data_IF_594757753386
#
_entry.id   IF_594757753386
#
_cell.length_a   1.000
_cell.length_b   1.000
_cell.length_c   1.000
_cell.angle_alpha   90.00
_cell.angle_beta   90.00
_cell.angle_gamma   90.00
#
_symmetry.space_group_name_H-M   'P 1'
#
loop_
_entity.id
_entity.type
_entity.pdbx_description
1 polymer ?
#
# COMPACT_ATOMS: atom_id res chain seq x y z
N UNK A 1 -16.19 -7.19 5.75
CA UNK A 1 -16.74 -5.62 6.51
C UNK A 1 -15.12 -4.71 6.87
N UNK A 2 -15.33 -3.74 6.57
CA UNK A 2 -14.31 -2.54 6.51
C UNK A 2 -14.47 -1.83 7.43
N UNK A 3 -13.66 -1.93 8.59
CA UNK A 3 -13.06 -1.34 9.62
C UNK A 3 -12.01 -0.38 9.91
N UNK A 4 -11.54 0.71 9.88
CA UNK A 4 -10.30 1.19 9.67
C UNK A 4 -9.86 2.75 10.43
N UNK A 5 -9.70 2.64 11.27
CA UNK A 5 -8.51 4.10 12.36
C UNK A 5 -8.44 5.02 11.06
N UNK A 6 -8.82 6.07 11.12
CA UNK A 6 -8.13 7.37 10.18
C UNK A 6 -6.87 8.01 11.08
N UNK A 7 -5.83 7.99 10.62
CA UNK A 7 -4.28 8.35 11.31
C UNK A 7 -4.84 9.84 11.69
N UNK A 8 -4.46 10.40 13.07
CA UNK A 8 -5.23 11.86 13.45
C UNK A 8 -4.34 12.31 12.26
N UNK A 9 -4.86 13.87 11.89
CA UNK A 9 -4.45 15.10 10.49
C UNK A 9 -2.91 15.34 10.82
N UNK A 10 -2.16 15.22 12.21
CA UNK A 10 -0.27 15.55 12.18
C UNK A 10 0.48 14.27 11.80
N UNK A 11 -0.71 13.19 11.37
CA UNK A 11 0.26 12.02 10.74
C UNK A 11 0.23 12.24 9.56
N UNK A 12 -0.44 12.76 8.75
CA UNK A 12 -0.48 13.68 7.47
C UNK A 12 0.79 13.83 6.91
N UNK A 13 1.20 13.35 5.95
CA UNK A 13 2.58 13.66 5.47
C UNK A 13 2.17 14.38 4.00
N UNK A 14 3.45 14.56 3.34
CA UNK A 14 3.46 15.52 1.86
C UNK A 14 3.63 14.16 0.57
N UNK A 15 4.40 12.96 0.96
CA UNK A 15 5.17 12.17 -0.01
C UNK A 15 4.89 10.78 0.36
N UNK A 16 4.30 9.84 -0.41
CA UNK A 16 3.67 8.55 -0.08
C UNK A 16 4.54 7.86 -1.69
N UNK A 17 4.70 7.07 -0.86
CA UNK A 17 5.24 5.41 -2.08
C UNK A 17 3.59 4.85 -1.71
N UNK A 18 2.70 5.22 -3.11
CA UNK A 18 1.75 4.00 -3.39
C UNK A 18 1.64 2.79 -3.82
N UNK A 19 2.42 1.78 -3.23
CA UNK A 19 2.52 0.60 -3.63
C UNK A 19 1.46 -0.10 -4.24
N UNK A 20 1.63 -0.97 -4.68
CA UNK A 20 0.08 -2.10 -5.35
C UNK A 20 0.47 -3.55 -4.40
N UNK A 21 -0.87 -3.70 -3.87
CA UNK A 21 -1.05 -5.24 -3.80
C UNK A 21 -0.13 -6.58 -4.59
N UNK A 22 -0.33 -7.17 -4.01
CA UNK A 22 0.61 -8.43 -4.97
C UNK A 22 -0.37 -9.25 -6.12
N UNK A 23 -0.45 -8.91 -7.30
CA UNK A 23 -0.84 -9.64 -8.50
C UNK A 23 -2.00 -10.18 -7.92
N UNK A 24 -3.79 -10.17 -8.10
CA UNK A 24 -4.84 -11.10 -7.90
C UNK A 24 -5.61 -11.29 -9.05
N UNK A 25 -4.58 -11.00 -10.35
CA UNK A 25 -5.11 -11.93 -11.94
C UNK A 25 -4.02 -11.64 -12.76
N UNK A 26 -4.10 -12.61 -13.71
CA UNK A 26 -3.02 -12.85 -14.68
C UNK A 26 -3.38 -12.42 -15.81
N UNK A 27 -4.53 -11.22 -16.32
CA UNK A 27 -5.16 -10.94 -17.68
C UNK A 27 -5.15 -9.12 -16.88
N UNK A 28 -4.80 -8.99 -15.75
CA UNK A 28 -4.26 -7.47 -15.28
C UNK A 28 -5.15 -6.94 -14.10
N UNK A 29 -4.49 -6.52 -13.08
CA UNK A 29 -4.62 -5.42 -11.88
C UNK A 29 -4.83 -4.34 -12.28
N UNK A 30 -5.56 -3.54 -10.71
CA UNK A 30 -5.16 -2.32 -10.65
C UNK A 30 -5.35 -1.73 -9.37
N UNK A 31 -5.05 -0.89 -7.93
CA UNK A 31 -5.60 -0.53 -7.31
C UNK A 31 -6.08 0.22 -7.13
N UNK A 32 -7.29 0.95 -6.49
CA UNK A 32 -8.03 2.40 -6.33
C UNK A 32 -7.12 2.93 -5.55
N UNK A 33 -6.80 4.28 -5.29
CA UNK A 33 -6.58 5.12 -4.32
C UNK A 33 -6.83 6.39 -4.23
N UNK A 34 -7.15 6.64 -3.14
CA UNK A 34 -7.72 8.04 -3.00
C UNK A 34 -7.13 8.99 -1.90
N UNK A 35 -6.87 10.40 -2.40
CA UNK A 35 -6.13 11.05 -1.85
C UNK A 35 -6.59 12.68 -1.43
N UNK A 36 -6.87 12.62 0.19
CA UNK A 36 -8.03 13.90 0.64
C UNK A 36 -6.89 14.88 1.24
N UNK A 37 -7.16 16.18 0.85
CA UNK A 37 -6.12 17.47 1.29
C UNK A 37 -6.91 17.89 2.56
N UNK A 38 -5.73 18.24 3.22
CA UNK A 38 -6.00 18.86 4.71
C UNK A 38 -6.37 20.02 4.64
N UNK A 39 -5.95 20.62 3.42
CA UNK A 39 -5.96 22.17 3.62
C UNK A 39 -6.65 22.67 1.98
N UNK A 40 -6.95 23.95 2.02
CA UNK A 40 -7.43 24.57 0.61
C UNK A 40 -5.63 24.91 -0.06
N UNK A 41 -6.13 25.11 -1.32
CA UNK A 41 -5.20 24.97 -2.16
C UNK A 41 -4.10 24.15 -2.11
N UNK A 42 -4.27 22.76 -1.63
CA UNK A 42 -3.44 21.69 -1.31
C UNK A 42 -3.08 21.07 -3.22
N UNK A 43 -2.60 20.77 -3.49
CA UNK A 43 -1.96 20.35 -5.35
C UNK A 43 -1.62 19.01 -4.96
N UNK A 44 -2.01 18.00 -5.56
CA UNK A 44 -1.70 16.56 -6.12
C UNK A 44 -0.86 16.20 -6.80
N UNK A 45 0.13 15.33 -7.21
CA UNK A 45 0.86 14.74 -8.56
C UNK A 45 1.61 13.75 -8.33
N UNK A 46 1.05 13.32 -9.10
CA UNK A 46 1.97 11.41 -9.01
C UNK A 46 2.61 11.08 -10.23
N UNK A 47 3.64 10.68 -9.88
CA UNK A 47 5.08 10.16 -10.73
C UNK A 47 5.33 8.87 -10.94
N UNK A 48 5.05 8.07 -12.22
CA UNK A 48 4.33 8.80 -13.16
C UNK A 48 3.40 9.57 -13.55
N UNK A 49 2.95 10.06 -14.25
CA UNK A 49 1.38 10.69 -14.44
C UNK A 49 0.59 9.98 -14.42
N UNK A 50 -0.56 9.37 -13.65
CA UNK A 50 -1.74 8.55 -13.71
C UNK A 50 -2.89 9.47 -13.95
N UNK A 51 -3.82 8.84 -14.80
CA UNK A 51 -5.08 9.34 -14.82
C UNK A 51 -5.60 9.49 -13.60
N UNK A 52 -6.41 10.82 -13.38
CA UNK A 52 -7.13 11.36 -12.14
C UNK A 52 -6.06 11.76 -10.96
N UNK A 53 -4.68 11.56 -11.36
CA UNK A 53 -3.78 12.09 -10.69
C UNK A 53 -2.33 12.54 -11.27
N UNK A 54 -2.62 13.48 -11.68
CA UNK A 54 -1.57 14.33 -12.82
C UNK A 54 -1.17 16.20 -12.06
N UNK A 55 -2.22 16.71 -11.29
CA UNK A 55 -2.01 17.81 -10.88
C UNK A 55 -3.57 18.66 -10.61
N UNK A 56 -4.32 17.92 -9.27
CA UNK A 56 -5.03 18.06 -8.87
C UNK A 56 -5.33 19.25 -7.95
N UNK A 57 -5.70 20.28 -8.00
CA UNK A 57 -6.36 20.96 -6.84
C UNK A 57 -6.97 21.03 -6.16
N UNK A 58 -7.01 20.74 -4.40
CA UNK A 58 -8.14 20.47 -4.02
C UNK A 58 -7.97 21.45 -2.64
N UNK A 59 -9.81 21.87 -2.05
CA UNK A 59 -9.62 22.44 -0.96
C UNK A 59 -10.05 21.63 0.17
N UNK A 60 -9.76 21.95 1.35
CA UNK A 60 -9.57 21.19 2.85
C UNK A 60 -11.07 19.92 2.69
N UNK A 61 -10.42 18.98 3.13
CA UNK A 61 -11.52 17.91 3.01
C UNK A 61 -12.40 17.04 1.28
N UNK A 62 -12.05 17.73 0.29
CA UNK A 62 -12.08 17.33 -0.88
C UNK A 62 -11.13 16.26 -0.98
N UNK A 63 -11.20 15.29 -2.43
CA UNK A 63 -9.97 13.84 -2.53
C UNK A 63 -9.75 14.20 -4.07
N UNK A 64 -9.37 13.53 -4.64
CA UNK A 64 -9.25 12.79 -6.13
C UNK A 64 -9.39 11.09 -5.66
N UNK A 65 -9.74 10.55 -6.41
CA UNK A 65 -9.85 8.90 -6.64
C UNK A 65 -9.25 8.10 -7.79
N UNK A 66 -8.54 7.42 -7.67
CA UNK A 66 -8.01 7.19 -8.70
C UNK A 66 -7.18 5.39 -9.28
N UNK A 67 -7.48 4.99 -10.38
CA UNK A 67 -6.92 3.58 -10.62
C UNK A 67 -6.00 3.41 -11.14
N UNK A 68 -4.64 2.44 -10.21
CA UNK A 68 -3.28 2.38 -11.05
C UNK A 68 -3.28 1.00 -11.34
N UNK A 69 -2.32 0.83 -12.02
CA UNK A 69 -1.33 -0.69 -12.11
C UNK A 69 0.17 -0.47 -12.28
N UNK A 70 0.56 0.46 -11.67
CA UNK A 70 2.14 0.40 -11.09
C UNK A 70 2.00 1.19 -9.81
N UNK A 71 3.12 0.48 -9.12
CA UNK A 71 3.39 1.26 -7.76
C UNK A 71 4.00 2.99 -7.73
N UNK A 72 3.37 4.08 -7.45
CA UNK A 72 3.96 5.03 -7.98
C UNK A 72 4.19 6.14 -6.46
N UNK A 73 4.95 7.15 -7.48
CA UNK A 73 4.81 8.38 -6.22
C UNK A 73 3.56 9.30 -6.07
N UNK A 74 3.49 9.61 -4.72
CA UNK A 74 2.50 10.69 -4.42
C UNK A 74 3.44 12.10 -4.15
N UNK A 75 2.49 13.01 -4.56
CA UNK A 75 3.31 14.28 -3.60
C UNK A 75 2.10 14.91 -3.91
N UNK A 76 2.06 16.00 -2.52
CA UNK A 76 1.44 17.25 -2.41
C UNK A 76 2.19 18.28 -1.71
N UNK A 77 1.78 19.70 -1.96
CA UNK A 77 2.53 20.67 -1.59
C UNK A 77 1.93 20.74 0.05
N UNK A 78 0.72 20.30 0.28
CA UNK A 78 0.41 20.58 1.86
C UNK A 78 -0.11 19.02 2.59
N UNK A 79 -0.56 18.61 3.86
CA UNK A 79 -0.40 17.35 4.19
C UNK A 79 -1.72 16.94 3.43
N UNK A 80 -1.31 15.38 3.45
CA UNK A 80 -2.93 14.81 2.65
C UNK A 80 -2.71 13.26 3.34
N UNK A 81 -4.25 12.77 3.18
CA UNK A 81 -3.97 11.12 3.71
C UNK A 81 -4.41 10.43 2.82
N UNK A 82 -3.43 9.38 1.90
CA UNK A 82 -4.08 8.14 0.95
C UNK A 82 -4.55 7.12 1.66
N UNK A 83 -5.86 6.54 1.32
CA UNK A 83 -6.72 5.82 0.67
C UNK A 83 -6.16 4.75 0.25
N UNK A 84 -5.95 3.31 0.37
CA UNK A 84 -5.70 2.33 -0.50
C UNK A 84 -6.50 1.07 -0.44
N UNK A 85 -7.09 1.03 -1.73
CA UNK A 85 -8.29 0.10 -1.73
C UNK A 85 -7.97 -1.46 -2.52
N UNK A 86 -8.11 -2.22 -2.05
CA UNK A 86 -8.08 -3.75 -2.96
C UNK A 86 -9.61 -3.67 -3.76
N UNK A 87 -9.87 -4.31 -4.96
CA UNK A 87 -11.13 -4.47 -5.12
C UNK A 87 -11.32 -5.41 -5.12
N UNK A 88 -12.59 -5.88 -4.94
CA UNK A 88 -13.50 -7.52 -4.80
C UNK A 88 -13.21 -8.06 -6.07
N UNK A 89 -12.95 -9.50 -5.72
CA UNK A 89 -13.02 -10.27 -6.88
C UNK A 89 -14.24 -10.62 -8.36
N UNK A 90 -15.29 -9.62 -7.63
CA UNK A 90 -16.00 -9.45 -8.67
C UNK A 90 -16.33 -8.36 -9.56
N UNK A 91 -15.11 -7.96 -9.33
CA UNK A 91 -15.17 -6.08 -9.58
C UNK A 91 -14.77 -6.51 -11.37
N UNK A 92 -15.35 -5.52 -12.26
CA UNK A 92 -15.02 -5.76 -13.87
C UNK A 92 -13.67 -5.55 -13.83
N UNK A 93 -13.12 -6.80 -15.11
CA UNK A 93 -11.59 -6.37 -15.20
C UNK A 93 -10.87 -7.47 -14.71
N UNK A 94 -11.34 -8.00 -13.80
CA UNK A 94 -10.43 -9.56 -13.13
C UNK A 94 -10.80 -10.59 -13.53
N UNK A 95 -10.31 -11.42 -14.57
CA UNK A 95 -10.60 -12.97 -14.37
C UNK A 95 -9.25 -13.33 -13.86
N UNK A 96 -10.10 -14.59 -12.62
CA UNK A 96 -9.02 -15.94 -12.23
C UNK A 96 -10.35 -16.88 -11.40
N UNK A 97 -9.47 -18.07 -11.40
CA UNK A 97 -10.23 -18.62 -10.44
C UNK A 97 -10.32 -19.25 -9.45
N UNK A 98 -11.38 -18.83 -8.26
CA UNK A 98 -11.75 -19.55 -7.18
C UNK A 98 -12.58 -20.84 -7.17
N UNK A 99 -11.86 -22.17 -6.89
CA UNK A 99 -12.48 -23.38 -7.80
C UNK A 99 -13.23 -23.78 -8.73
N UNK A 100 -13.74 -25.00 -9.43
CA UNK A 100 -14.43 -25.09 -10.59
C UNK A 100 -15.39 -24.70 -11.28
N UNK A 101 -16.21 -24.24 -10.21
CA UNK A 101 -17.29 -24.01 -10.49
C UNK A 101 -17.82 -23.23 -10.74
N UNK A 102 -17.26 -21.81 -10.30
CA UNK A 102 -17.54 -20.22 -10.61
C UNK A 102 -16.27 -19.70 -10.61
N UNK A 103 -16.49 -18.60 -12.08
CA UNK A 103 -14.97 -17.48 -12.36
C UNK A 103 -15.19 -16.50 -11.10
N UNK A 104 -14.57 -16.61 -10.17
CA UNK A 104 -14.83 -15.43 -9.33
C UNK A 104 -13.34 -14.80 -8.87
N UNK A 105 -12.96 -13.63 -8.88
CA UNK A 105 -11.91 -13.49 -8.56
C UNK A 105 -11.22 -13.73 -7.32
N UNK A 106 -10.06 -13.20 -6.41
CA UNK A 106 -9.54 -14.05 -5.40
C UNK A 106 -9.71 -12.80 -4.41
N UNK A 107 -10.66 -12.86 -3.24
CA UNK A 107 -10.93 -12.04 -2.05
C UNK A 107 -11.74 -10.95 -1.92
N UNK A 108 -12.27 -10.76 -1.07
CA UNK A 108 -13.63 -9.06 -1.29
C UNK A 108 -12.50 -8.10 -0.62
N UNK A 109 -12.97 -6.95 -1.20
CA UNK A 109 -12.39 -5.32 -0.75
C UNK A 109 -12.04 -5.68 0.53
N UNK A 110 -10.36 -4.95 0.49
CA UNK A 110 -9.89 -5.02 1.74
C UNK A 110 -9.50 -3.12 1.50
N UNK A 111 -9.22 -2.62 2.74
CA UNK A 111 -8.82 -0.74 2.43
C UNK A 111 -7.59 -0.91 3.15
N UNK A 112 -6.63 -0.05 2.97
CA UNK A 112 -5.41 0.49 4.08
C UNK A 112 -5.37 1.90 3.93
N UNK A 113 -4.67 2.55 4.64
CA UNK A 113 -3.94 3.67 4.74
C UNK A 113 -2.77 3.68 4.18
N UNK A 114 -2.22 4.49 3.76
CA UNK A 114 -0.68 4.98 2.95
C UNK A 114 0.41 5.41 4.58
N UNK A 115 1.28 5.14 4.61
CA UNK A 115 1.53 6.15 5.15
C UNK A 115 3.21 6.76 4.52
N UNK A 116 3.41 8.00 5.14
CA UNK A 116 3.99 9.05 4.83
C UNK A 116 5.20 8.32 4.67
N UNK A 117 6.39 8.84 3.77
CA UNK A 117 7.86 9.05 3.79
C UNK A 117 8.51 9.13 5.31
N UNK A 118 8.52 10.17 5.67
CA UNK A 118 8.61 11.18 6.79
C UNK A 118 8.49 9.93 8.54
N UNK A 119 7.32 8.95 8.15
CA UNK A 119 6.83 8.44 9.22
C UNK A 119 7.32 7.22 8.80
N UNK A 120 8.25 6.03 8.25
CA UNK A 120 8.63 5.19 8.13
C UNK A 120 9.42 4.77 9.55
N UNK A 121 9.67 3.95 9.58
CA UNK A 121 10.25 2.97 10.88
C UNK A 121 11.30 2.27 10.66
N UNK A 122 12.23 1.60 11.66
CA UNK A 122 13.49 0.67 11.30
C UNK A 122 12.89 -0.13 11.91
N UNK A 123 12.28 -0.45 12.47
CA UNK A 123 11.79 -1.88 12.68
C UNK A 123 9.94 -1.73 13.07
N UNK A 124 9.90 -3.03 13.00
CA UNK A 124 8.41 -3.41 12.90
C UNK A 124 8.27 -4.96 13.61
N UNK A 125 6.93 -5.29 14.40
CA UNK A 125 6.38 -6.78 14.91
C UNK A 125 5.00 -6.49 14.42
N UNK A 126 4.78 -7.35 13.53
CA UNK A 126 3.51 -7.47 12.63
C UNK A 126 2.69 -9.11 12.56
N UNK A 127 1.35 -9.27 12.58
CA UNK A 127 1.06 -10.58 12.39
C UNK A 127 0.67 -10.76 11.01
N UNK A 128 0.30 -12.10 10.51
CA UNK A 128 -0.18 -12.74 8.91
C UNK A 128 -1.07 -13.70 9.76
N UNK A 129 -2.24 -13.34 9.74
CA UNK A 129 -3.46 -13.99 10.67
C UNK A 129 -4.20 -15.31 9.55
N UNK A 130 -4.39 -16.36 10.64
CA UNK A 130 -4.21 -17.87 9.87
C UNK A 130 -5.62 -17.64 9.18
N UNK A 131 -5.81 -18.66 7.98
CA UNK A 131 -7.07 -18.51 7.08
C UNK A 131 -7.44 -17.93 5.84
N UNK A 132 -6.08 -17.22 5.29
CA UNK A 132 -5.80 -16.61 3.97
C UNK A 132 -5.27 -17.64 3.31
N UNK A 133 -5.02 -17.80 1.78
CA UNK A 133 -4.61 -19.33 1.06
C UNK A 133 -2.94 -17.99 0.64
N UNK A 134 -2.62 -16.52 0.93
CA UNK A 134 -1.68 -15.71 0.38
C UNK A 134 -1.58 -14.40 1.48
N UNK A 135 -0.78 -14.52 2.29
CA UNK A 135 -0.34 -13.73 2.84
C UNK A 135 1.20 -12.77 2.67
N UNK A 136 1.08 -11.58 2.61
CA UNK A 136 2.54 -10.86 2.03
C UNK A 136 2.41 -9.49 2.55
N UNK A 137 3.47 -9.03 2.43
CA UNK A 137 4.17 -7.69 2.77
C UNK A 137 4.95 -7.04 1.67
N UNK A 138 4.54 -6.30 1.61
CA UNK A 138 5.18 -4.58 0.93
C UNK A 138 6.24 -4.31 1.58
N UNK A 139 7.02 -3.66 0.89
CA UNK A 139 8.35 -3.27 1.82
C UNK A 139 8.62 -2.23 1.03
N UNK A 140 8.78 -0.95 1.59
CA UNK A 140 8.87 0.25 0.77
C UNK A 140 9.91 0.72 1.38
N UNK A 141 11.32 0.64 0.71
CA UNK A 141 12.14 1.09 1.06
C UNK A 141 13.72 1.44 -0.23
N UNK A 142 14.67 2.49 0.43
CA UNK A 142 15.19 2.78 -0.29
C UNK A 142 16.17 1.53 -1.20
N UNK A 143 16.92 2.01 -2.40
CA UNK A 143 17.52 1.00 -3.07
C UNK A 143 18.59 0.69 -2.65
N UNK A 144 19.27 0.06 -2.25
CA UNK A 144 21.02 -0.74 -1.99
C UNK A 144 20.69 -0.74 -0.28
N UNK A 145 19.30 -1.06 0.86
CA UNK A 145 19.63 -0.98 1.83
C UNK A 145 19.05 -1.99 2.02
N UNK A 146 20.02 -2.98 3.33
CA UNK A 146 19.46 -4.60 3.82
C UNK A 146 18.04 -4.21 4.98
N UNK A 147 17.20 -4.90 4.76
CA UNK A 147 16.06 -5.72 5.01
C UNK A 147 15.74 -6.81 5.75
N UNK A 148 15.80 -7.40 6.72
CA UNK A 148 16.15 -8.17 7.46
C UNK A 148 14.67 -8.86 7.92
N UNK A 149 14.00 -9.96 7.56
CA UNK A 149 12.75 -10.38 8.01
C UNK A 149 12.92 -11.88 8.79
N UNK A 150 12.39 -11.79 10.21
CA UNK A 150 12.75 -12.88 10.57
C UNK A 150 14.28 -13.81 10.83
N UNK A 151 15.15 -12.85 10.90
CA UNK A 151 16.66 -13.17 10.47
C UNK A 151 17.36 -13.35 9.42
N UNK A 152 16.46 -13.49 8.12
CA UNK A 152 17.18 -13.33 6.80
C UNK A 152 17.22 -12.13 5.82
N UNK A 153 17.70 -11.78 5.33
CA UNK A 153 17.38 -10.81 4.28
C UNK A 153 16.60 -11.05 3.42
N UNK A 154 15.50 -9.98 2.95
CA UNK A 154 14.53 -9.83 2.48
C UNK A 154 15.00 -9.83 0.50
N UNK A 155 14.78 -10.47 -0.19
CA UNK A 155 15.11 -10.76 -2.24
C UNK A 155 15.65 -9.59 -2.76
N UNK A 156 16.59 -9.63 -4.10
CA UNK A 156 16.91 -8.93 -4.41
C UNK A 156 15.84 -8.39 -5.42
N UNK A 157 15.17 -8.83 -5.45
CA UNK A 157 13.32 -8.29 -6.21
C UNK A 157 12.47 -7.61 -5.64
N UNK A 158 12.86 -6.14 -6.29
CA UNK A 158 12.37 -4.78 -5.77
C UNK A 158 11.84 -4.30 -6.94
N UNK A 159 10.40 -3.59 -7.17
CA UNK A 159 9.92 -2.82 -8.20
C UNK A 159 10.31 -1.64 -8.03
N UNK A 160 11.43 -0.80 -8.96
CA UNK A 160 11.81 0.22 -8.95
C UNK A 160 10.72 1.15 -8.89
N UNK A 161 10.64 2.54 -8.47
CA UNK A 161 9.33 3.72 -8.16
C UNK A 161 10.26 4.91 -8.71
N UNK A 162 10.06 4.49 -10.12
CA UNK A 162 10.55 5.75 -11.17
C UNK A 162 12.05 6.21 -10.94
N UNK A 163 12.16 7.14 -10.54
CA UNK A 163 13.79 8.29 -10.21
C UNK A 163 13.83 7.97 -8.20
N UNK A 164 13.07 8.44 -7.66
CA UNK A 164 12.77 8.33 -6.21
C UNK A 164 13.82 7.70 -5.91
N UNK A 165 14.41 6.76 -6.30
CA UNK A 165 15.53 6.01 -5.39
C UNK A 165 14.83 5.07 -4.26
N UNK A 166 13.64 4.85 -4.19
CA UNK A 166 12.90 3.91 -3.37
C UNK A 166 13.04 2.59 -4.40
N UNK A 167 12.27 1.32 -3.53
CA UNK A 167 12.08 0.29 -4.46
C UNK A 167 10.98 -0.23 -3.56
N UNK A 168 9.95 -1.09 -3.70
CA UNK A 168 9.19 -1.94 -3.48
C UNK A 168 9.63 -3.40 -3.47
N UNK A 169 9.42 -4.06 -2.24
CA UNK A 169 9.89 -5.87 -2.05
C UNK A 169 8.84 -6.12 -1.53
N UNK A 170 7.99 -7.04 -2.61
CA UNK A 170 6.78 -7.99 -1.93
C UNK A 170 7.26 -9.39 -1.52
N UNK A 171 6.98 -10.04 -0.63
CA UNK A 171 7.41 -10.89 0.11
C UNK A 171 6.26 -11.76 0.74
N UNK A 172 5.73 -12.89 -0.06
CA UNK A 172 5.26 -13.80 0.87
C UNK A 172 5.46 -14.84 1.87
N UNK A 173 4.43 -14.72 3.45
CA UNK A 173 4.73 -15.26 4.41
C UNK A 173 3.86 -16.41 4.42
N UNK A 174 4.19 -16.95 5.73
CA UNK A 174 3.76 -17.62 6.28
C UNK A 174 2.20 -17.22 7.38
N UNK A 175 1.54 -18.20 7.77
CA UNK A 175 0.86 -17.41 9.28
C UNK A 175 1.60 -17.26 10.36
N UNK A 176 1.20 -16.02 11.17
CA UNK A 176 2.00 -16.09 12.38
C UNK A 176 2.87 -14.63 12.54
N UNK A 177 3.41 -14.25 13.86
CA UNK A 177 3.80 -13.24 14.32
C UNK A 177 5.40 -13.29 13.22
N UNK A 178 5.75 -11.75 12.46
CA UNK A 178 7.07 -11.54 12.02
C UNK A 178 7.80 -10.14 12.69
N UNK A 179 9.08 -10.38 12.49
CA UNK A 179 9.94 -8.90 12.43
C UNK A 179 10.42 -8.92 11.51
N UNK A 180 10.52 -7.38 11.35
CA UNK A 180 11.25 -6.62 9.87
C UNK A 180 11.91 -5.62 10.74
N UNK A 181 13.25 -5.62 10.33
CA UNK A 181 13.96 -4.83 10.49
C UNK A 181 15.24 -3.77 9.27
N UNK A 182 15.77 -2.63 10.01
CA UNK A 182 16.66 -2.02 8.66
C UNK A 182 17.16 -1.25 9.48
N UNK A 183 18.69 -1.12 8.54
CA UNK A 183 19.31 0.37 9.12
C UNK A 183 19.04 1.55 8.91
N UNK A 184 18.24 1.51 8.08
CA UNK A 184 17.38 3.10 7.24
C UNK A 184 15.80 2.77 7.31
N UNK A 185 15.42 3.61 7.65
CA UNK A 185 13.56 3.59 8.12
C UNK A 185 13.24 3.09 6.41
N UNK A 186 12.16 2.43 6.44
CA UNK A 186 11.23 1.94 5.68
C UNK A 186 9.98 1.76 6.31
N UNK A 187 8.64 1.60 5.19
CA UNK A 187 7.44 1.41 5.23
C UNK A 187 7.24 0.06 4.97
N UNK A 188 5.79 -0.70 5.38
CA UNK A 188 5.03 -2.23 5.30
C UNK A 188 3.86 -1.76 5.19
N UNK A 189 3.05 -2.40 4.42
CA UNK A 189 2.20 -2.89 4.39
C UNK A 189 1.98 -3.97 4.57
N UNK A 190 0.96 -4.89 5.32
CA UNK A 190 0.92 -6.03 5.64
C UNK A 190 -1.01 -6.33 4.78
N UNK A 191 -0.92 -7.35 3.86
CA UNK A 191 -2.23 -8.13 3.40
C UNK A 191 -2.11 -9.09 2.96
N UNK A 192 -3.07 -9.46 2.77
CA UNK A 192 -3.61 -11.00 2.62
C UNK A 192 -4.90 -11.20 1.89
N UNK A 193 -5.11 -12.40 1.02
CA UNK A 193 -6.42 -12.76 0.48
C UNK A 193 -6.40 -13.82 0.38
N UNK A 194 -7.69 -14.70 0.11
CA UNK A 194 -8.42 -15.91 0.16
C UNK A 194 -9.60 -15.65 -0.84
N UNK A 195 -10.47 -17.36 -1.21
CA UNK A 195 -11.32 -17.13 -2.03
C UNK A 195 -12.36 -16.07 -2.24
N UNK A 196 -12.96 -15.55 -0.50
CA UNK A 196 -14.17 -14.49 -0.34
C UNK A 196 -13.56 -13.44 1.05
N UNK A 197 -12.13 -13.60 1.13
CA UNK A 197 -11.63 -12.73 2.16
C UNK A 197 -10.77 -11.75 1.82
N UNK A 198 -10.35 -11.05 2.39
CA UNK A 198 -8.97 -10.28 2.45
C UNK A 198 -8.69 -9.60 3.65
N UNK A 199 -7.32 -9.35 3.80
CA UNK A 199 -7.45 -7.97 4.80
C UNK A 199 -6.16 -6.93 4.27
N UNK A 200 -6.19 -6.02 4.91
CA UNK A 200 -4.58 -5.10 4.61
C UNK A 200 -4.73 -4.09 5.76
N UNK A 201 -3.51 -3.64 6.00
CA UNK A 201 -3.03 -2.65 6.93
C UNK A 201 -1.65 -2.16 7.10
N UNK A 202 -1.64 -0.95 7.59
CA UNK A 202 -0.10 -0.43 8.07
C UNK A 202 0.50 -1.56 8.87
N UNK A 203 1.84 -1.90 9.01
CA UNK A 203 2.30 -2.60 9.93
C UNK A 203 2.74 -1.59 11.44
N UNK A 204 2.51 0.03 10.78
CA UNK A 204 3.37 0.74 11.80
C UNK A 204 3.98 2.01 11.20
N UNK A 205 3.40 2.99 11.98
CA UNK A 205 3.94 4.81 11.71
C UNK A 205 4.50 5.25 13.05
N UNK A 206 5.21 5.95 12.45
CA UNK A 206 5.72 7.28 13.66
C UNK A 206 4.58 8.09 13.98
N UNK A 207 3.57 8.63 14.78
CA UNK A 207 2.34 9.31 15.75
C UNK A 207 3.31 10.48 16.26
N UNK A 208 3.79 11.39 15.83
CA UNK A 208 4.27 12.34 16.37
C UNK A 208 5.59 13.41 15.83
N UNK A 209 6.05 14.58 15.58
CA UNK A 209 6.78 15.22 14.65
C UNK A 209 7.24 16.02 16.39
N UNK A 210 8.54 16.41 16.85
CA UNK A 210 8.48 17.39 17.72
C UNK A 210 8.79 18.72 17.02
#
# INVERSE_FOLDING_TARGET
>A
HMGHQLAPIDTWGKTYIADLFSPRSATGYFDIFRVMASRDGTVVTCEPTIEGCSSETLKKGEWIEYRASVSHLVKANNPVQIGHFMTGSNYEGYEQTCGQSNKTGIGDPAFTIGVAIDQYLDSYVFLTPPGYSDDWINVTHKAGIEVILDGKAIGPAAEVIGTTGYVVTRVRLDDGAHRIESSEPFGIIAYGYDCDVSYAYPGGMLLGSE
#
